data_IF_433096040895
#
_entry.id   IF_433096040895
#
_cell.length_a   1.000
_cell.length_b   1.000
_cell.length_c   1.000
_cell.angle_alpha   90.00
_cell.angle_beta   90.00
_cell.angle_gamma   90.00
#
_symmetry.space_group_name_H-M   'P 1'
#
loop_
_entity.id
_entity.type
_entity.pdbx_description
1 polymer ?
#
# COMPACT_ATOMS: atom_id res chain seq x y z
N UNK A 1 17.41 -4.50 2.54
CA UNK A 1 17.44 -6.01 2.94
C UNK A 1 16.68 -6.41 3.43
N UNK A 2 15.54 -6.65 3.67
CA UNK A 2 14.25 -7.02 4.12
C UNK A 2 15.48 -8.82 5.09
N UNK A 3 15.69 -8.42 6.38
CA UNK A 3 16.35 -9.70 7.07
C UNK A 3 15.75 -10.69 6.63
N UNK A 4 15.77 -11.68 6.39
CA UNK A 4 15.35 -13.39 6.03
C UNK A 4 14.85 -13.30 7.37
N UNK A 5 13.81 -13.47 7.59
CA UNK A 5 13.23 -14.26 8.72
C UNK A 5 14.07 -16.08 8.83
N UNK A 6 14.36 -16.61 9.35
CA UNK A 6 14.75 -17.71 9.40
C UNK A 6 13.99 -19.04 10.25
N UNK A 7 12.59 -18.16 10.42
CA UNK A 7 11.13 -18.64 10.33
C UNK A 7 10.76 -19.25 8.98
N UNK A 8 10.86 -20.53 8.83
CA UNK A 8 10.30 -20.94 8.02
C UNK A 8 8.54 -21.73 7.78
N UNK A 9 8.25 -20.86 9.18
CA UNK A 9 6.97 -21.78 9.54
C UNK A 9 5.52 -20.49 9.10
N UNK A 10 4.85 -20.60 8.32
CA UNK A 10 3.45 -19.80 8.75
C UNK A 10 2.94 -19.08 10.12
N UNK A 11 2.81 -18.49 10.66
CA UNK A 11 1.85 -17.91 11.77
C UNK A 11 0.34 -18.96 11.79
N UNK A 12 0.04 -19.89 12.77
CA UNK A 12 -1.36 -20.51 12.06
C UNK A 12 -2.22 -19.86 12.25
N UNK A 13 -3.00 -19.94 11.18
CA UNK A 13 -4.49 -19.53 10.09
C UNK A 13 -5.15 -18.68 11.58
N UNK A 14 -5.47 -19.79 12.50
CA UNK A 14 -6.35 -19.14 13.97
C UNK A 14 -6.20 -18.22 14.16
N UNK A 15 -4.27 -17.82 14.37
CA UNK A 15 -4.03 -16.64 15.56
C UNK A 15 -4.50 -15.37 14.24
N UNK A 16 -4.43 -15.71 13.16
CA UNK A 16 -4.70 -14.43 12.17
C UNK A 16 -6.04 -14.48 11.90
N UNK A 17 -7.19 -15.44 12.30
CA UNK A 17 -8.25 -14.76 12.45
C UNK A 17 -8.45 -14.25 13.60
N UNK A 18 -8.02 -14.41 14.89
CA UNK A 18 -8.50 -13.69 15.86
C UNK A 18 -7.87 -12.42 16.17
N UNK A 19 -6.62 -12.20 15.37
CA UNK A 19 -5.73 -10.74 15.56
C UNK A 19 -6.69 -9.94 14.62
N UNK A 20 -7.46 -10.20 13.33
CA UNK A 20 -8.58 -9.39 12.48
C UNK A 20 -9.79 -8.95 13.30
N UNK A 21 -10.32 -10.39 14.13
CA UNK A 21 -11.39 -10.12 15.42
C UNK A 21 -11.33 -8.66 16.23
N UNK A 22 -10.02 -8.87 16.43
CA UNK A 22 -9.69 -8.07 17.75
C UNK A 22 -9.40 -6.46 17.19
N UNK A 23 -8.96 -6.61 15.92
CA UNK A 23 -8.96 -5.14 15.29
C UNK A 23 -10.05 -4.82 14.98
N UNK A 24 -11.09 -5.56 14.06
CA UNK A 24 -12.38 -4.80 14.01
C UNK A 24 -13.39 -4.58 15.36
N UNK A 25 -13.10 -5.75 16.87
CA UNK A 25 -13.15 -5.04 17.82
C UNK A 25 -13.44 -3.89 18.42
N UNK A 26 -11.62 -3.67 18.51
CA UNK A 26 -10.98 -2.26 19.00
C UNK A 26 -11.59 -1.37 17.92
N UNK A 27 -11.51 -1.35 16.69
CA UNK A 27 -12.05 -0.46 15.85
C UNK A 27 -13.06 0.36 15.55
N UNK A 28 -14.00 -0.44 15.99
CA UNK A 28 -15.67 -0.21 16.16
C UNK A 28 -16.18 0.15 17.84
N UNK A 29 -15.28 0.04 19.02
CA UNK A 29 -15.03 0.66 19.78
C UNK A 29 -14.87 2.03 19.83
N UNK A 30 -13.86 2.26 19.13
CA UNK A 30 -13.33 3.63 18.57
C UNK A 30 -14.51 4.22 17.50
N UNK A 31 -15.19 3.62 17.32
CA UNK A 31 -16.40 3.90 16.06
C UNK A 31 -15.88 4.26 15.19
N UNK A 32 -15.14 3.63 14.38
CA UNK A 32 -14.37 2.97 12.95
C UNK A 32 -15.49 1.66 12.59
N UNK A 33 -16.04 1.18 11.65
CA UNK A 33 -17.05 0.04 10.95
C UNK A 33 -16.42 -0.03 9.42
N UNK A 34 -15.27 1.38 9.30
CA UNK A 34 -14.88 0.90 7.63
C UNK A 34 -13.44 0.36 7.47
N UNK A 35 -13.33 -0.62 7.06
CA UNK A 35 -11.53 -1.16 7.12
C UNK A 35 -10.96 -1.21 5.92
N UNK A 36 -9.83 -1.47 5.57
CA UNK A 36 -8.82 -1.37 4.64
C UNK A 36 -7.58 -2.88 5.26
N UNK A 37 -7.49 -3.86 4.56
CA UNK A 37 -6.55 -4.62 5.13
C UNK A 37 -5.70 -5.08 3.72
N UNK A 38 -4.38 -4.58 4.39
CA UNK A 38 -3.20 -4.68 3.06
C UNK A 38 -2.46 -5.83 3.72
N UNK A 39 -2.34 -7.31 2.92
CA UNK A 39 -1.73 -8.51 3.01
C UNK A 39 -0.45 -8.82 2.47
N UNK A 40 1.13 -8.62 3.25
CA UNK A 40 2.01 -8.45 2.76
C UNK A 40 3.05 -8.71 3.71
N UNK A 41 4.29 -9.39 3.03
CA UNK A 41 5.52 -9.51 3.84
C UNK A 41 5.79 -11.04 3.47
N UNK A 42 7.34 -11.49 2.87
CA UNK A 42 7.17 -12.33 2.69
C UNK A 42 6.77 -12.65 0.73
N UNK A 43 6.28 -14.25 0.41
CA UNK A 43 5.18 -14.24 -0.22
C UNK A 43 4.12 -14.36 0.46
N UNK A 44 2.51 -13.72 0.80
CA UNK A 44 1.28 -13.99 1.22
C UNK A 44 0.69 -15.05 0.74
N UNK A 45 0.36 -15.42 -0.57
CA UNK A 45 0.19 -16.40 -1.24
C UNK A 45 0.44 -17.74 -0.66
N UNK A 46 2.08 -17.67 -0.05
CA UNK A 46 2.10 -19.28 0.14
C UNK A 46 2.02 -19.58 1.83
N UNK A 47 1.19 -18.52 2.07
CA UNK A 47 0.67 -18.79 3.76
C UNK A 47 -1.00 -19.80 3.39
N UNK A 48 -0.74 -21.46 4.07
CA UNK A 48 -2.00 -22.15 3.99
C UNK A 48 -3.36 -21.84 3.94
N UNK A 49 -3.72 -20.93 4.89
CA UNK A 49 -4.76 -20.38 5.04
C UNK A 49 -5.56 -18.50 4.45
N UNK A 50 -4.33 -18.72 3.35
CA UNK A 50 -4.70 -17.41 2.76
C UNK A 50 -6.18 -16.84 2.55
N UNK A 51 -6.61 -18.13 1.67
CA UNK A 51 -7.93 -17.61 1.24
C UNK A 51 -9.02 -17.73 2.65
N UNK A 52 -8.91 -18.69 3.74
CA UNK A 52 -9.88 -18.51 4.65
C UNK A 52 -9.56 -17.09 5.24
N UNK A 53 -8.24 -16.65 5.24
CA UNK A 53 -8.52 -15.86 6.39
C UNK A 53 -9.22 -14.52 5.14
N UNK A 54 -9.20 -14.42 3.88
CA UNK A 54 -9.91 -13.67 3.09
C UNK A 54 -11.71 -13.89 3.29
N UNK A 55 -12.09 -15.08 3.53
CA UNK A 55 -13.40 -15.26 3.43
C UNK A 55 -13.65 -14.69 5.05
N UNK A 56 -13.02 -15.03 6.06
CA UNK A 56 -12.83 -14.67 7.17
C UNK A 56 -13.32 -12.93 7.53
N UNK A 57 -12.67 -12.21 6.39
CA UNK A 57 -12.32 -11.07 6.48
C UNK A 57 -13.82 -10.72 5.49
N UNK A 58 -14.49 -11.18 4.79
CA UNK A 58 -15.91 -10.91 4.01
C UNK A 58 -16.52 -11.24 4.91
N UNK A 59 -16.56 -12.24 6.21
CA UNK A 59 -18.02 -12.42 6.64
C UNK A 59 -18.81 -11.16 7.38
N UNK A 60 -18.55 -10.17 7.67
CA UNK A 60 -19.16 -8.56 7.95
C UNK A 60 -19.03 -8.13 7.27
N UNK A 61 -19.32 -8.02 5.73
CA UNK A 61 -19.13 -7.33 5.00
C UNK A 61 -20.50 -7.00 4.05
N UNK A 62 -20.88 -5.31 4.25
CA UNK A 62 -22.52 -5.15 3.84
C UNK A 62 -22.04 -3.71 3.21
N UNK A 63 -23.65 -3.82 2.84
CA UNK A 63 -23.33 -2.00 2.72
C UNK A 63 -23.49 -1.33 3.38
N UNK A 64 -23.02 -1.41 4.69
CA UNK A 64 -23.20 -0.23 5.94
C UNK A 64 -22.01 -0.19 6.41
N UNK A 65 -20.73 -0.36 5.65
CA UNK A 65 -19.34 -0.78 6.30
C UNK A 65 -18.59 -0.57 4.75
N UNK A 66 -17.44 0.09 5.10
CA UNK A 66 -16.72 -0.14 3.17
C UNK A 66 -15.36 -0.95 3.91
N UNK A 67 -15.25 -2.26 2.93
CA UNK A 67 -14.28 -2.90 3.43
C UNK A 67 -13.76 -3.40 2.57
N UNK A 68 -12.35 -3.42 2.23
CA UNK A 68 -11.07 -2.97 1.24
C UNK A 68 -9.78 -4.37 1.21
N UNK A 69 -9.59 -5.19 0.40
CA UNK A 69 -8.04 -5.76 0.96
C UNK A 69 -7.46 -5.73 -0.38
N UNK A 70 -6.09 -5.83 0.21
CA UNK A 70 -4.82 -5.14 -1.10
C UNK A 70 -3.48 -6.76 -0.90
N UNK A 71 -3.09 -6.93 -1.40
CA UNK A 71 -2.36 -8.04 -1.66
C UNK A 71 -0.85 -7.68 -2.52
N UNK A 72 -0.06 -7.61 -1.72
CA UNK A 72 1.48 -7.31 -2.45
C UNK A 72 1.85 -8.73 -2.46
N UNK A 73 2.05 -9.32 -3.66
CA UNK A 73 2.55 -10.60 -4.26
C UNK A 73 3.55 -10.70 -5.37
N UNK A 74 4.18 -11.73 -5.48
CA UNK A 74 5.30 -11.99 -6.56
C UNK A 74 4.53 -12.86 -8.16
N UNK A 75 3.26 -13.22 -7.76
CA UNK A 75 2.00 -13.59 -8.64
C UNK A 75 2.50 -16.04 -8.61
N UNK A 76 3.12 -16.16 -8.27
CA UNK A 76 3.98 -17.26 -8.05
C UNK A 76 3.18 -18.79 -8.08
N UNK A 77 1.73 -18.26 -7.87
CA UNK A 77 0.83 -19.14 -7.80
C UNK A 77 0.37 -19.46 -9.05
N UNK A 78 -0.24 -20.89 -9.21
CA UNK A 78 -0.60 -21.07 -10.50
C UNK A 78 -2.40 -20.49 -11.00
N UNK A 79 -2.77 -20.77 -12.14
CA UNK A 79 -3.58 -19.85 -12.16
C UNK A 79 -5.05 -20.10 -11.27
N UNK A 80 -5.50 -21.58 -11.28
CA UNK A 80 -6.14 -22.60 -10.53
C UNK A 80 -6.53 -21.64 -8.92
N UNK A 81 -5.49 -21.50 -8.15
CA UNK A 81 -5.01 -20.28 -7.28
C UNK A 81 -6.25 -19.16 -7.21
N UNK A 82 -5.92 -18.34 -8.40
CA UNK A 82 -6.11 -17.22 -8.80
C UNK A 82 -8.05 -17.27 -9.25
N UNK A 83 -8.33 -18.40 -9.58
CA UNK A 83 -9.29 -18.31 -9.57
C UNK A 83 -10.36 -18.74 -8.32
N UNK A 84 -9.83 -19.38 -6.85
CA UNK A 84 -10.26 -19.10 -5.86
C UNK A 84 -10.00 -17.50 -5.09
N UNK A 85 -8.88 -16.94 -5.82
CA UNK A 85 -8.61 -15.80 -4.79
C UNK A 85 -9.90 -14.67 -5.36
N UNK A 86 -10.21 -14.14 -6.81
CA UNK A 86 -10.77 -13.42 -7.35
C UNK A 86 -12.16 -14.25 -6.68
N UNK A 87 -12.90 -15.00 -6.50
CA UNK A 87 -14.20 -15.27 -5.83
C UNK A 87 -13.81 -15.41 -4.50
N UNK A 88 -13.46 -15.47 -3.71
CA UNK A 88 -12.85 -14.92 -1.90
C UNK A 88 -12.89 -13.90 -2.09
N UNK A 89 -12.14 -12.67 -3.46
CA UNK A 89 -12.33 -10.94 -3.00
C UNK A 89 -13.87 -10.59 -3.91
N UNK A 90 -14.78 -11.16 -4.03
CA UNK A 90 -15.81 -10.88 -4.82
C UNK A 90 -16.55 -10.11 -3.32
N UNK A 91 -16.59 -10.53 -2.06
CA UNK A 91 -17.51 -9.86 -1.50
C UNK A 91 -17.23 -8.08 -0.94
N UNK A 92 -15.71 -8.30 -1.35
CA UNK A 92 -15.16 -6.90 -0.62
C UNK A 92 -15.85 -5.35 -1.52
N UNK A 93 -15.79 -4.32 -1.07
CA UNK A 93 -16.12 -3.05 -2.01
C UNK A 93 -15.00 -2.85 -3.19
N UNK A 94 -13.86 -3.23 -2.66
CA UNK A 94 -12.56 -3.19 -3.40
C UNK A 94 -11.09 -4.73 -3.37
N UNK A 95 -10.90 -4.82 -4.17
CA UNK A 95 -9.83 -5.86 -3.84
C UNK A 95 -8.64 -5.23 -4.83
N UNK A 96 -7.46 -5.04 -4.71
CA UNK A 96 -6.43 -4.60 -5.50
C UNK A 96 -4.95 -5.53 -5.33
N UNK A 97 -4.43 -5.85 -6.51
CA UNK A 97 -2.93 -6.58 -6.15
C UNK A 97 -1.65 -5.28 -6.67
N UNK A 98 -0.86 -5.74 -5.75
CA UNK A 98 0.44 -5.10 -6.38
C UNK A 98 1.52 -5.80 -6.55
N UNK A 99 2.04 -6.52 -7.96
CA UNK A 99 2.73 -7.58 -8.57
C UNK A 99 3.84 -6.92 -8.33
N UNK A 100 4.77 -7.72 -7.62
CA UNK A 100 6.22 -6.87 -7.62
C UNK A 100 7.05 -8.10 -8.57
N UNK A 101 7.35 -7.43 -9.44
CA UNK A 101 8.10 -8.28 -11.27
C UNK A 101 9.31 -8.33 -10.95
N UNK A 102 9.97 -9.32 -10.68
CA UNK A 102 11.25 -9.63 -10.68
C UNK A 102 12.12 -10.35 -11.79
N UNK A 103 12.57 -9.19 -12.71
CA UNK A 103 12.97 -10.00 -14.06
C UNK A 103 14.01 -10.93 -14.15
N UNK A 104 15.13 -10.96 -12.75
CA UNK A 104 15.81 -12.12 -13.01
C UNK A 104 14.79 -13.74 -13.08
N UNK A 105 13.88 -13.68 -12.57
CA UNK A 105 13.07 -14.80 -12.39
C UNK A 105 12.27 -15.00 -13.75
N UNK A 106 11.65 -14.02 -14.26
CA UNK A 106 10.88 -13.58 -15.69
C UNK A 106 11.22 -13.92 -17.07
N UNK A 107 12.61 -14.64 -17.10
CA UNK A 107 13.42 -14.55 -17.87
C UNK A 107 13.31 -14.90 -19.22
N UNK A 108 12.09 -15.63 -19.42
CA UNK A 108 11.58 -16.11 -20.76
C UNK A 108 10.33 -15.24 -21.09
N UNK A 109 9.65 -15.33 -22.32
CA UNK A 109 8.58 -15.04 -22.89
C UNK A 109 7.11 -15.58 -22.45
N UNK A 110 7.37 -17.04 -22.21
CA UNK A 110 6.51 -17.64 -21.64
C UNK A 110 5.98 -17.50 -20.21
N UNK A 111 7.21 -16.91 -19.11
CA UNK A 111 6.71 -16.55 -18.06
C UNK A 111 6.30 -15.20 -17.85
N UNK A 112 6.84 -14.51 -18.52
CA UNK A 112 6.17 -13.06 -18.39
C UNK A 112 5.19 -13.69 -19.38
N UNK A 113 4.40 -14.40 -20.27
CA UNK A 113 3.18 -14.33 -20.70
C UNK A 113 2.13 -15.02 -19.11
N UNK A 114 2.81 -16.07 -18.64
CA UNK A 114 1.97 -16.66 -17.50
C UNK A 114 1.67 -15.58 -16.18
N UNK A 115 2.65 -14.57 -16.12
CA UNK A 115 2.59 -14.14 -15.40
C UNK A 115 1.15 -12.91 -15.78
N UNK A 116 1.41 -12.06 -16.84
CA UNK A 116 0.18 -11.13 -17.39
C UNK A 116 -0.65 -11.46 -17.49
N UNK A 117 -1.26 -12.84 -18.07
CA UNK A 117 -2.56 -13.46 -18.13
C UNK A 117 -3.00 -14.03 -16.66
N UNK A 118 -2.43 -14.05 -15.63
CA UNK A 118 -3.12 -13.83 -14.38
C UNK A 118 -3.02 -12.74 -13.61
N UNK A 119 -2.77 -11.78 -14.04
CA UNK A 119 -2.81 -10.34 -13.95
C UNK A 119 -4.30 -9.51 -14.81
N UNK A 120 -4.40 -10.33 -16.23
CA UNK A 120 -5.15 -9.77 -17.15
C UNK A 120 -6.21 -10.26 -15.97
N UNK A 121 -6.33 -11.75 -15.75
CA UNK A 121 -7.01 -12.27 -15.48
C UNK A 121 -8.14 -11.86 -13.96
N UNK A 122 -7.22 -11.51 -13.20
CA UNK A 122 -7.77 -10.87 -11.96
C UNK A 122 -8.80 -9.54 -12.74
N UNK A 123 -7.99 -8.40 -13.61
CA UNK A 123 -8.47 -7.31 -13.69
C UNK A 123 -10.00 -7.99 -14.34
N UNK A 124 -10.17 -8.84 -15.06
CA UNK A 124 -11.45 -8.97 -15.88
C UNK A 124 -12.43 -9.73 -14.33
N UNK A 125 -11.77 -9.88 -13.51
CA UNK A 125 -12.98 -10.68 -12.10
C UNK A 125 -13.36 -8.96 -11.14
N UNK A 126 -12.70 -7.82 -11.73
CA UNK A 126 -12.63 -6.78 -10.95
C UNK A 126 -11.86 -6.28 -9.67
N UNK A 127 -10.88 -6.79 -10.25
CA UNK A 127 -9.27 -6.75 -9.16
C UNK A 127 -8.54 -5.64 -9.74
N UNK A 128 -8.10 -4.76 -9.24
CA UNK A 128 -7.05 -3.91 -9.33
C UNK A 128 -5.72 -3.89 -9.22
N UNK A 129 -5.24 -4.01 -10.42
CA UNK A 129 -3.81 -4.84 -10.44
C UNK A 129 -2.90 -3.45 -10.84
N UNK A 130 -1.78 -3.36 -10.26
CA UNK A 130 -0.75 -2.71 -10.84
C UNK A 130 0.84 -3.43 -10.60
N UNK A 131 2.08 -3.69 -11.68
CA UNK A 131 3.32 -3.96 -11.64
C UNK A 131 4.16 -3.14 -10.90
N UNK A 132 4.48 -3.43 -9.79
CA UNK A 132 5.84 -2.48 -9.48
C UNK A 132 6.97 -3.26 -9.88
N UNK A 133 7.87 -2.60 -10.47
CA UNK A 133 9.56 -2.66 -11.14
C UNK A 133 10.01 -1.83 -10.87
N UNK A 134 11.17 -2.71 -10.22
CA UNK A 134 12.81 -2.01 -9.63
C UNK A 134 13.90 -1.78 -10.85
N UNK A 135 14.05 -0.76 -11.71
CA UNK A 135 15.01 -0.57 -12.74
C UNK A 135 16.12 -0.81 -12.34
N UNK A 136 16.82 -1.44 -12.53
CA UNK A 136 18.53 -1.65 -12.40
C UNK A 136 19.17 -0.81 -13.24
N UNK A 137 20.20 -0.18 -12.98
CA UNK A 137 21.13 0.48 -14.22
C UNK A 137 21.81 -0.03 -15.33
N UNK A 138 21.80 -1.49 -14.37
CA UNK A 138 23.28 -2.06 -15.48
C UNK A 138 21.78 -2.75 -16.29
N UNK A 139 20.66 -3.22 -16.27
CA UNK A 139 19.83 -3.54 -16.84
C UNK A 139 18.60 -3.15 -17.46
N UNK A 140 18.88 -1.64 -17.39
CA UNK A 140 17.98 -0.25 -18.05
C UNK A 140 16.62 -0.65 -19.12
N UNK A 141 17.44 -1.16 -20.09
CA UNK A 141 17.08 -0.68 -21.35
C UNK A 141 16.22 -2.14 -21.03
N UNK A 142 16.44 -3.32 -20.90
CA UNK A 142 16.13 -5.10 -20.91
C UNK A 142 14.83 -4.50 -19.63
N UNK A 143 15.25 -3.79 -18.92
CA UNK A 143 13.67 -3.78 -17.77
C UNK A 143 12.61 -2.64 -18.09
N UNK A 144 13.51 -1.86 -19.15
CA UNK A 144 12.03 -0.88 -19.75
C UNK A 144 11.47 -1.64 -21.09
N UNK A 145 12.07 -2.56 -22.34
CA UNK A 145 11.64 -3.52 -22.12
C UNK A 145 10.53 -4.16 -22.40
N UNK A 146 10.67 -5.16 -20.94
CA UNK A 146 9.77 -5.81 -20.28
C UNK A 146 8.23 -4.88 -19.66
N UNK A 147 8.70 -3.68 -18.98
CA UNK A 147 7.75 -2.94 -18.84
C UNK A 147 7.05 -2.61 -19.95
N UNK A 148 7.25 -2.09 -21.04
CA UNK A 148 6.50 -1.85 -22.23
C UNK A 148 5.91 -3.28 -22.74
N UNK A 149 6.60 -4.37 -22.43
CA UNK A 149 5.65 -5.53 -22.78
C UNK A 149 4.38 -5.78 -21.61
N UNK A 150 4.10 -5.16 -20.69
CA UNK A 150 3.33 -5.63 -19.57
C UNK A 150 2.06 -4.45 -20.14
N UNK A 151 2.58 -3.47 -20.31
CA UNK A 151 2.07 -2.10 -20.09
C UNK A 151 1.31 -1.78 -21.88
N UNK A 152 1.81 -2.88 -22.71
CA UNK A 152 1.18 -3.24 -24.06
C UNK A 152 0.04 -3.89 -23.64
N UNK A 153 -0.19 -5.14 -23.13
CA UNK A 153 -0.94 -5.65 -22.77
C UNK A 153 -2.54 -5.24 -21.72
N UNK A 154 -1.94 -3.74 -21.42
CA UNK A 154 -3.14 -3.26 -20.86
C UNK A 154 -2.93 -3.18 -19.48
N UNK A 155 -1.65 -2.96 -18.47
CA UNK A 155 -1.61 -3.71 -17.07
C UNK A 155 -0.45 -2.53 -17.06
N UNK A 156 -1.56 -1.84 -15.48
CA UNK A 156 -0.74 -0.80 -15.49
C UNK A 156 1.01 -0.73 -14.88
N UNK A 157 1.66 -0.25 -15.02
CA UNK A 157 3.56 -0.12 -14.82
C UNK A 157 4.16 0.39 -13.58
N UNK A 158 4.30 0.50 -12.61
CA UNK A 158 5.14 1.68 -11.80
C UNK A 158 6.68 1.17 -11.99
N UNK A 159 6.96 2.27 -12.64
CA UNK A 159 8.71 2.09 -12.79
C UNK A 159 9.38 2.93 -11.34
N UNK A 160 10.31 2.24 -10.77
CA UNK A 160 11.02 2.63 -9.10
C UNK A 160 12.43 2.22 -9.68
N UNK A 161 13.14 3.84 -9.12
CA UNK A 161 14.58 3.42 -9.38
C UNK A 161 14.65 2.50 -8.25
N UNK A 162 16.39 1.95 -8.97
CA UNK A 162 16.59 1.11 -7.81
C UNK A 162 17.49 1.91 -6.39
N UNK A 163 17.12 1.28 -4.87
CA UNK A 163 17.63 2.30 -3.86
C UNK A 163 18.90 1.49 -3.55
N UNK A 164 19.41 2.13 -2.58
CA UNK A 164 20.62 1.58 -1.51
C UNK A 164 19.94 0.38 -0.87
N UNK A 165 20.93 -0.31 0.13
CA UNK A 165 20.64 -1.29 1.01
C UNK A 165 19.71 -0.87 2.60
N UNK A 166 19.92 1.10 2.32
CA UNK A 166 19.28 1.25 3.34
C UNK A 166 17.80 2.11 3.35
N UNK A 167 17.47 1.91 1.77
CA UNK A 167 16.21 2.79 1.21
C UNK A 167 16.55 4.17 1.35
N UNK A 168 17.72 4.52 1.72
CA UNK A 168 17.83 6.33 1.88
C UNK A 168 17.99 6.74 0.76
N UNK A 169 18.64 6.81 -0.28
CA UNK A 169 18.85 6.98 -1.66
C UNK A 169 19.02 6.02 -3.09
N UNK A 170 18.62 6.60 -3.92
CA UNK A 170 18.55 5.98 -5.57
C UNK A 170 19.97 5.83 -5.26
N UNK A 171 20.66 4.69 -6.05
CA UNK A 171 21.68 4.06 -6.44
C UNK A 171 22.20 5.23 -7.37
N UNK A 172 23.31 5.32 -7.47
CA UNK A 172 24.40 5.61 -8.83
C UNK A 172 24.32 4.76 -9.98
N UNK A 173 24.60 5.07 -11.26
CA UNK A 173 24.61 4.45 -12.57
C UNK A 173 23.77 4.28 -13.10
N UNK A 174 22.57 5.13 -13.04
CA UNK A 174 21.77 5.65 -14.08
C UNK A 174 22.28 6.79 -14.85
N UNK A 175 22.11 6.83 -16.74
CA UNK A 175 22.25 7.73 -17.27
C UNK A 175 21.27 8.88 -17.35
N UNK A 176 21.77 10.25 -17.17
CA UNK A 176 20.50 11.15 -17.90
C UNK A 176 18.96 10.78 -18.47
N UNK A 177 19.05 10.29 -19.46
CA UNK A 177 17.68 9.71 -20.13
C UNK A 177 17.04 8.85 -19.31
N UNK A 178 17.73 7.53 -18.82
CA UNK A 178 17.46 6.48 -17.82
C UNK A 178 16.30 7.34 -16.71
N UNK A 179 17.28 8.04 -15.72
CA UNK A 179 16.23 8.76 -14.94
C UNK A 179 15.27 10.30 -15.28
N UNK A 180 14.98 10.86 -16.84
CA UNK A 180 13.91 10.73 -17.47
C UNK A 180 13.21 10.38 -17.62
N UNK A 181 13.57 8.97 -18.23
CA UNK A 181 12.30 7.63 -18.35
C UNK A 181 11.33 7.81 -17.16
N UNK A 182 12.28 7.10 -16.29
CA UNK A 182 11.70 7.11 -14.44
C UNK A 182 10.71 8.27 -14.11
N UNK A 183 11.49 9.02 -14.04
CA UNK A 183 10.81 10.36 -14.11
C UNK A 183 9.28 10.68 -14.41
N UNK A 184 9.63 10.11 -16.13
CA UNK A 184 8.20 9.96 -17.01
C UNK A 184 7.49 9.00 -16.47
N UNK A 185 7.73 8.12 -16.09
CA UNK A 185 6.91 6.87 -16.33
C UNK A 185 6.36 6.35 -17.53
N UNK A 186 5.59 5.20 -17.07
CA UNK A 186 4.47 4.67 -18.00
C UNK A 186 3.67 5.33 -17.71
N UNK A 187 2.47 6.17 -19.24
CA UNK A 187 1.08 6.19 -18.82
C UNK A 187 0.37 5.38 -18.19
N UNK A 188 -0.32 6.28 -17.49
CA UNK A 188 -1.16 5.25 -16.23
C UNK A 188 -2.41 5.07 -17.29
N UNK A 189 -3.13 3.71 -17.43
CA UNK A 189 -4.56 3.54 -17.69
C UNK A 189 -5.17 3.89 -16.02
N UNK A 190 -6.60 4.31 -17.23
CA UNK A 190 -7.54 4.75 -15.93
C UNK A 190 -8.47 3.16 -15.42
N UNK A 191 -8.26 2.83 -14.12
CA UNK A 191 -8.98 1.81 -13.73
C UNK A 191 -10.24 1.68 -14.50
N UNK A 192 -10.92 0.69 -14.89
CA UNK A 192 -11.38 0.40 -15.19
C UNK A 192 -13.11 0.89 -14.06
N UNK A 193 -13.54 1.36 -14.20
CA UNK A 193 -14.63 1.72 -12.76
C UNK A 193 -14.82 0.45 -11.68
N UNK A 194 -15.02 0.27 -10.66
CA UNK A 194 -15.08 -0.98 -10.15
C UNK A 194 -16.50 -1.43 -10.39
N UNK A 195 -16.93 -2.46 -10.49
CA UNK A 195 -18.51 -2.13 -10.46
C UNK A 195 -19.26 -2.70 -9.22
N UNK A 196 -18.09 -2.44 -8.19
CA UNK A 196 -18.12 -2.44 -6.32
C UNK A 196 -18.40 -1.27 -6.23
N UNK A 197 -19.75 -0.50 -6.26
CA UNK A 197 -20.06 0.76 -5.55
C UNK A 197 -19.74 1.09 -4.39
N UNK A 198 -19.15 1.90 -3.84
CA UNK A 198 -19.03 2.29 -2.28
C UNK A 198 -19.41 4.18 -2.46
N UNK A 199 -20.11 4.38 -2.14
CA UNK A 199 -20.38 5.46 -2.04
C UNK A 199 -20.21 6.26 -0.53
N UNK A 200 -19.35 7.60 -0.17
CA UNK A 200 -19.08 7.84 1.08
C UNK A 200 -18.20 7.39 1.93
N UNK A 201 -16.59 7.06 0.75
CA UNK A 201 -15.42 7.16 1.60
C UNK A 201 -14.88 8.32 2.18
N UNK A 202 -14.27 8.48 3.25
CA UNK A 202 -13.97 9.76 4.02
C UNK A 202 -12.44 9.89 3.52
N UNK A 203 -12.16 11.07 3.07
CA UNK A 203 -10.96 11.27 2.76
C UNK A 203 -10.21 11.57 3.64
N UNK A 204 -9.36 11.22 3.60
CA UNK A 204 -7.97 11.24 4.67
C UNK A 204 -7.63 12.94 4.36
N UNK A 205 -7.76 13.57 5.39
CA UNK A 205 -7.17 15.40 5.51
C UNK A 205 -5.92 15.43 6.24
N UNK A 206 -5.34 16.31 5.61
CA UNK A 206 -4.23 16.94 6.48
C UNK A 206 -3.85 18.25 6.27
N UNK A 207 -3.38 18.98 7.25
CA UNK A 207 -3.42 20.50 6.82
C UNK A 207 -1.64 20.45 6.17
N UNK A 208 -1.76 21.42 5.52
CA UNK A 208 -0.76 21.58 4.55
C UNK A 208 0.23 22.84 5.19
N UNK A 209 1.47 22.50 5.15
CA UNK A 209 2.23 23.68 6.05
C UNK A 209 1.68 25.05 5.15
N UNK A 210 1.79 25.93 5.85
CA UNK A 210 1.37 27.60 5.31
C UNK A 210 2.64 27.68 4.54
N UNK A 211 2.69 28.71 3.33
CA UNK A 211 3.76 29.02 2.57
C UNK A 211 4.02 27.68 1.18
N UNK A 212 3.39 26.51 1.11
CA UNK A 212 3.58 25.71 0.14
C UNK A 212 2.77 25.53 -0.75
N UNK A 213 2.80 26.35 -2.05
CA UNK A 213 2.02 25.98 -3.16
C UNK A 213 2.22 24.50 -3.86
N UNK A 214 0.84 23.81 -3.72
CA UNK A 214 1.31 22.31 -4.05
C UNK A 214 0.22 21.95 -5.14
N UNK A 215 0.75 22.69 -6.66
CA UNK A 215 0.21 22.53 -7.76
C UNK A 215 0.63 21.51 -7.98
N UNK A 216 -0.31 20.62 -8.79
CA UNK A 216 -0.60 19.49 -10.03
C UNK A 216 1.33 19.89 -10.84
N UNK A 217 2.39 18.95 -10.54
CA UNK A 217 3.79 19.04 -11.33
C UNK A 217 3.59 18.29 -12.85
N UNK A 218 2.97 18.81 -13.63
CA UNK A 218 2.27 18.51 -14.99
C UNK A 218 4.30 17.64 -15.42
N UNK A 219 5.07 17.94 -14.95
CA UNK A 219 6.57 17.71 -15.92
C UNK A 219 6.32 15.77 -14.76
N UNK A 220 5.74 15.56 -13.94
CA UNK A 220 5.58 14.58 -13.02
C UNK A 220 4.68 13.67 -13.46
N UNK A 221 4.75 12.50 -13.69
CA UNK A 221 3.45 11.87 -14.28
C UNK A 221 2.74 11.46 -13.03
N UNK A 222 1.12 11.40 -13.13
CA UNK A 222 0.26 11.69 -12.14
C UNK A 222 0.33 10.66 -11.01
N UNK A 223 0.49 9.56 -11.63
CA UNK A 223 0.51 8.12 -10.65
C UNK A 223 2.01 8.16 -9.63
N UNK A 224 2.68 9.14 -9.75
CA UNK A 224 4.16 8.89 -9.31
C UNK A 224 3.76 9.92 -8.38
N UNK A 225 2.57 11.13 -8.46
CA UNK A 225 1.92 11.78 -7.54
C UNK A 225 1.28 11.67 -6.20
N UNK A 226 1.12 12.12 -5.48
CA UNK A 226 0.04 11.66 -4.34
C UNK A 226 -1.11 13.04 -4.06
N UNK A 227 -1.65 12.98 -4.39
CA UNK A 227 -2.89 14.12 -3.78
C UNK A 227 -3.46 14.17 -2.33
N UNK A 228 -3.33 15.27 -2.28
CA UNK A 228 -3.96 15.36 -0.51
C UNK A 228 -4.88 16.76 -1.12
N UNK A 229 -5.46 16.46 0.10
CA UNK A 229 -6.99 17.55 0.10
C UNK A 229 -6.76 17.79 1.64
N UNK A 230 -6.49 19.42 1.60
CA UNK A 230 -7.09 20.06 2.85
C UNK A 230 -8.96 20.12 3.54
N UNK A 231 -8.77 20.34 4.49
CA UNK A 231 -10.27 20.81 5.15
C UNK A 231 -10.84 21.93 4.87
N UNK A 232 -10.45 22.33 3.88
CA UNK A 232 -11.15 23.74 2.65
C UNK A 232 -11.33 22.86 1.09
N UNK A 233 -10.70 21.81 0.64
CA UNK A 233 -11.48 21.24 0.26
C UNK A 233 -10.05 21.43 -0.93
N UNK A 234 -9.09 22.17 -0.76
CA UNK A 234 -8.17 22.87 -1.48
C UNK A 234 -7.00 21.25 -1.83
N UNK A 235 -6.59 20.81 -3.07
CA UNK A 235 -5.89 19.78 -3.50
C UNK A 235 -5.01 19.82 -3.74
N UNK A 236 -3.79 19.20 -3.43
CA UNK A 236 -2.78 19.18 -3.83
C UNK A 236 -2.15 17.83 -4.69
N UNK A 237 -0.70 18.04 -5.30
CA UNK A 237 -0.75 16.98 -5.90
C UNK A 237 1.26 17.18 -5.37
N UNK A 238 1.64 16.17 -5.10
CA UNK A 238 3.32 16.04 -5.07
C UNK A 238 3.70 14.35 -5.38
N UNK A 239 5.07 13.92 -5.71
CA UNK A 239 5.25 13.09 -6.11
C UNK A 239 6.07 12.52 -4.72
N UNK A 240 6.70 11.51 -4.88
CA UNK A 240 6.62 10.31 -3.94
C UNK A 240 7.89 11.37 -2.41
N UNK A 241 7.83 10.21 -1.68
CA UNK A 241 9.03 10.51 -0.36
C UNK A 241 9.67 11.27 -0.81
N UNK A 242 10.72 11.62 -1.88
CA UNK A 242 11.54 13.25 -2.00
C UNK A 242 11.47 14.21 -1.89
N UNK A 243 9.89 14.44 -2.68
CA UNK A 243 9.67 15.81 -2.93
C UNK A 243 9.28 16.53 -1.53
N UNK A 244 8.08 15.14 -1.02
CA UNK A 244 7.64 15.37 0.53
C UNK A 244 8.94 15.46 1.28
N UNK A 245 9.92 14.76 1.39
CA UNK A 245 10.79 15.43 2.72
C UNK A 245 11.64 16.77 1.95
N UNK A 246 11.63 16.97 0.46
CA UNK A 246 12.56 18.64 0.06
C UNK A 246 11.74 19.78 0.82
N UNK A 247 10.21 19.94 0.97
CA UNK A 247 9.22 20.25 1.69
C UNK A 247 8.86 20.51 2.84
N UNK A 248 9.30 19.58 3.19
CA UNK A 248 9.19 19.17 4.57
C UNK A 248 7.63 18.94 5.37
N UNK A 249 6.89 18.05 4.08
CA UNK A 249 5.50 17.89 3.83
C UNK A 249 5.17 16.53 4.91
N UNK A 250 6.50 15.77 5.10
CA UNK A 250 6.50 14.79 6.20
C UNK A 250 6.57 14.88 7.55
N UNK A 251 6.67 16.29 8.06
CA UNK A 251 6.93 16.77 9.45
C UNK A 251 6.12 17.19 10.09
N UNK A 252 5.42 15.81 10.71
CA UNK A 252 4.28 15.84 11.63
C UNK A 252 4.42 16.03 13.18
N UNK A 253 5.94 16.07 13.53
CA UNK A 253 6.22 15.86 15.00
C UNK A 253 5.36 17.23 15.45
N UNK A 254 4.31 16.55 17.24
CA UNK A 254 3.86 17.66 17.68
C UNK A 254 2.26 17.44 16.77
N UNK A 255 2.09 16.95 15.95
CA UNK A 255 0.73 16.70 15.41
C UNK A 255 0.03 15.68 16.01
N UNK A 256 -1.31 15.81 16.30
CA UNK A 256 -2.38 14.54 16.70
C UNK A 256 -2.06 13.80 15.10
N UNK A 257 -1.71 12.77 15.22
CA UNK A 257 -1.86 11.46 14.17
C UNK A 257 -2.70 10.69 14.82
N UNK A 258 -3.50 9.98 13.81
CA UNK A 258 -4.47 8.73 13.63
C UNK A 258 -4.04 7.27 13.83
N UNK A 259 -2.40 7.31 13.57
CA UNK A 259 -1.62 6.21 13.38
C UNK A 259 -1.73 5.64 14.94
N UNK A 260 -2.09 3.85 15.09
CA UNK A 260 -2.27 3.15 16.43
C UNK A 260 -3.55 3.42 16.77
N UNK A 261 -4.50 4.23 16.30
CA UNK A 261 -5.87 4.51 16.40
C UNK A 261 -6.65 4.30 15.57
N UNK A 262 -6.54 4.67 14.51
CA UNK A 262 -7.03 4.21 12.91
C UNK A 262 -6.29 3.53 12.18
N UNK A 263 -5.05 3.09 11.75
CA UNK A 263 -3.96 2.36 11.42
C UNK A 263 -3.43 1.78 12.10
N UNK A 264 -2.75 0.84 12.00
CA UNK A 264 -1.49 -0.16 12.64
C UNK A 264 -0.83 -0.49 11.33
N UNK A 265 0.36 -1.18 11.94
CA UNK A 265 0.91 -2.51 11.21
C UNK A 265 0.84 -3.41 12.43
N UNK A 266 1.28 -4.99 11.47
CA UNK A 266 1.66 -5.92 12.44
C UNK A 266 2.72 -6.59 11.40
N UNK A 267 3.90 -6.51 12.34
CA UNK A 267 5.24 -6.79 11.26
C UNK A 267 5.89 -8.24 11.47
N UNK A 268 5.98 -9.14 10.73
CA UNK A 268 6.82 -10.19 10.10
C UNK A 268 8.69 -9.95 10.87
N UNK A 269 9.24 -10.69 11.41
CA UNK A 269 8.49 -11.81 12.03
C UNK A 269 7.99 -12.22 13.31
N UNK A 270 8.12 -10.96 13.93
CA UNK A 270 7.71 -10.96 15.56
C UNK A 270 6.35 -10.86 16.16
N UNK A 271 5.49 -10.64 15.20
CA UNK A 271 4.12 -10.03 15.63
C UNK A 271 3.69 -9.04 16.15
N UNK A 272 4.57 -8.17 16.71
CA UNK A 272 4.52 -6.92 17.24
C UNK A 272 3.79 -6.17 16.21
N UNK A 273 3.03 -5.26 17.12
CA UNK A 273 1.63 -4.49 16.58
C UNK A 273 2.41 -3.09 16.82
N UNK A 274 2.56 -2.60 15.78
CA UNK A 274 2.95 -1.10 15.84
C UNK A 274 2.11 0.07 15.42
N UNK A 275 2.45 1.02 15.49
CA UNK A 275 1.71 2.36 15.29
C UNK A 275 1.34 3.09 13.59
N UNK A 276 2.77 2.39 12.99
CA UNK A 276 2.97 2.41 11.63
C UNK A 276 4.65 1.91 11.19
N UNK A 277 4.65 1.99 10.26
CA UNK A 277 6.13 1.74 9.72
C UNK A 277 7.34 3.16 10.24
N UNK A 278 6.80 4.19 10.03
CA UNK A 278 7.82 5.63 10.43
C UNK A 278 7.58 5.28 11.84
N UNK A 279 6.49 4.93 13.04
CA UNK A 279 7.11 5.12 14.12
C UNK A 279 7.09 3.51 14.51
N UNK A 280 8.68 2.86 14.80
CA UNK A 280 9.09 1.76 15.14
C UNK A 280 9.01 1.99 17.02
N UNK A 281 9.39 2.71 17.44
CA UNK A 281 9.81 3.06 18.80
C UNK A 281 7.85 2.97 19.80
N UNK A 282 7.00 3.08 19.26
CA UNK A 282 5.82 2.43 19.94
C UNK A 282 4.89 1.38 19.82
N UNK A 283 5.27 0.44 20.44
CA UNK A 283 4.26 -1.02 20.41
C UNK A 283 3.42 -0.49 20.87
N UNK A 284 2.46 -1.32 20.36
CA UNK A 284 0.59 -1.53 21.03
C UNK A 284 0.47 -2.64 21.54
N UNK A 285 1.56 -3.64 21.24
CA UNK A 285 1.67 -5.03 21.48
C UNK A 285 2.03 -6.00 21.07
N UNK A 286 1.67 -7.29 20.85
CA UNK A 286 1.78 -8.56 20.23
C UNK A 286 0.29 -9.05 19.73
N UNK A 287 0.71 -9.36 18.51
CA UNK A 287 -0.66 -10.59 18.27
C UNK A 287 -0.94 -11.95 19.18
N UNK A 288 0.00 -12.26 19.49
CA UNK A 288 0.23 -13.33 20.56
C UNK A 288 -0.07 -13.41 21.98
N UNK A 289 0.27 -12.22 22.69
CA UNK A 289 -0.12 -11.87 24.05
C UNK A 289 -0.74 -10.71 23.95
N UNK A 290 -1.13 -9.98 23.35
CA UNK A 290 -2.36 -8.94 23.04
C UNK A 290 -2.19 -7.67 23.04
N UNK A 291 -2.87 -6.84 22.18
CA UNK A 291 -2.36 -5.39 21.79
C UNK A 291 -3.85 -4.63 21.71
N UNK A 292 -3.27 -3.34 21.48
CA UNK A 292 -4.23 -2.08 22.44
C UNK A 292 -4.15 -1.30 21.55
N UNK A 293 -5.35 -0.83 20.57
CA UNK A 293 -5.22 0.52 20.01
C UNK A 293 -5.34 1.73 20.72
N UNK A 294 -4.98 2.80 20.59
CA UNK A 294 -4.89 3.82 21.34
C UNK A 294 -6.37 4.18 21.02
N UNK A 295 -7.22 4.93 22.08
CA UNK A 295 -8.42 5.39 21.95
C UNK A 295 -8.84 7.08 21.32
N UNK A 296 -7.82 7.32 21.13
CA UNK A 296 -7.81 8.77 20.31
C UNK A 296 -6.77 9.13 19.87
N UNK A 297 -6.55 9.86 18.73
CA UNK A 297 -5.36 10.67 17.99
C UNK A 297 -4.40 11.14 19.24
N UNK A 298 -3.00 10.47 19.08
CA UNK A 298 -2.03 10.90 19.43
C UNK A 298 -1.01 11.60 19.03
N UNK A 299 -0.13 12.69 19.60
CA UNK A 299 1.10 13.26 19.00
C UNK A 299 1.91 12.53 18.37
N UNK A 300 2.43 12.88 17.48
CA UNK A 300 3.62 12.21 16.17
C UNK A 300 4.76 12.89 17.07
N UNK A 301 5.52 11.46 17.13
CA UNK A 301 6.76 11.73 17.61
C UNK A 301 8.35 11.46 16.92
N UNK A 302 7.71 11.16 16.07
CA UNK A 302 8.52 11.04 14.87
C UNK A 302 9.24 12.38 13.67
N UNK A 303 10.49 12.41 14.05
CA UNK A 303 10.72 13.79 12.81
C UNK A 303 10.18 14.05 11.81
N UNK A 304 10.25 13.03 11.06
CA UNK A 304 9.77 12.96 9.31
C UNK A 304 8.87 10.79 9.61
N UNK A 305 7.42 11.46 8.74
CA UNK A 305 7.09 10.13 8.14
C UNK A 305 8.30 9.60 6.93
N UNK A 306 8.36 8.85 7.25
CA UNK A 306 9.65 8.08 5.86
C UNK A 306 8.76 7.13 5.05
N UNK A 307 7.23 6.56 5.32
CA UNK A 307 6.74 5.85 4.37
C UNK A 307 5.43 6.69 3.59
N UNK A 308 5.38 6.81 2.42
CA UNK A 308 4.11 7.25 1.46
C UNK A 308 2.63 6.69 2.41
N UNK A 309 2.54 5.74 2.95
CA UNK A 309 1.44 5.19 3.56
C UNK A 309 1.39 5.59 4.72
N UNK A 310 2.15 5.97 5.45
CA UNK A 310 2.08 6.69 6.62
C UNK A 310 1.39 8.35 6.93
N UNK A 311 1.94 8.87 5.75
CA UNK A 311 2.02 10.11 5.29
C UNK A 311 0.55 10.20 5.03
N UNK A 312 -0.62 9.61 4.71
CA UNK A 312 -1.47 9.50 4.54
C UNK A 312 -2.60 9.55 5.27
N UNK A 313 -2.11 9.17 6.53
CA UNK A 313 -2.73 8.30 7.95
C UNK A 313 -3.15 10.29 8.41
N UNK A 314 -4.56 10.07 8.93
CA UNK A 314 -5.30 11.98 9.17
C UNK A 314 -3.91 12.41 10.09
N UNK A 315 -3.96 13.90 10.08
CA UNK A 315 -3.14 14.51 10.99
C UNK A 315 -3.73 15.84 11.17
N UNK A 316 -3.86 16.27 12.19
CA UNK A 316 -3.87 17.37 12.69
C UNK A 316 -3.34 18.60 13.72
N UNK A 317 -3.28 19.47 13.48
CA UNK A 317 -2.60 20.49 14.39
C UNK A 317 -3.28 20.49 15.97
N UNK A 318 -2.85 20.46 16.94
CA UNK A 318 -2.81 20.61 18.23
C UNK A 318 -4.42 20.97 18.34
N UNK A 319 -4.07 22.20 18.24
CA UNK A 319 -5.52 23.77 18.32
C UNK A 319 -6.58 23.54 17.33
N UNK A 320 -6.56 22.66 16.75
CA UNK A 320 -7.65 22.68 15.27
C UNK A 320 -8.87 21.64 16.00
N UNK A 321 -9.86 22.35 16.43
CA UNK A 321 -11.35 21.65 16.81
C UNK A 321 -11.73 20.72 15.93
N UNK A 322 -11.99 19.52 16.09
CA UNK A 322 -12.17 18.27 15.48
C UNK A 322 -13.44 19.05 14.55
N UNK A 323 -13.80 18.93 13.02
CA UNK A 323 -15.06 19.38 12.07
C UNK A 323 -16.11 17.78 12.54
N UNK A 324 -16.80 18.01 13.59
CA UNK A 324 -17.88 16.90 13.90
C UNK A 324 -18.76 16.82 12.78
N UNK A 325 -18.80 15.90 11.96
CA UNK A 325 -19.36 15.67 10.75
C UNK A 325 -20.55 15.06 10.68
#
# INVERSE_FOLDING_TARGET
>A
PYARSDRKDHRPTELCLRTIDEIKRQARENGFNSYHFSLSGGEPTFHPGYLDILQHLADDVDNTNYTSVHMTTNMSRNMAWFEKYVEAVKPFHRASITASLHTEHLNTIEKMQDFADKLIFCQEHDVQVTINMVMVPDWFERDWENALFFHEQGINVTLKPQSDPTASRVVDGYKPEDLKRLHNGMPQRAYTESKRVWQGRPKPSFEIPAGVDGKLDTSIPWHMQVEFEDSKGKKWYMDQAERFNAFNFNKFKGWNCNAGYQGIIIREPDGSVKRSYSCHDVPLGNIETGFKLFDKPMPCITESCVSSADSKIPKRRPNEHSYES
#
